data_IF_425556378500
#
_entry.id   IF_425556378500
#
_cell.length_a   1.000
_cell.length_b   1.000
_cell.length_c   1.000
_cell.angle_alpha   90.00
_cell.angle_beta   90.00
_cell.angle_gamma   90.00
#
_symmetry.space_group_name_H-M   'P 1'
#
loop_
_entity.id
_entity.type
_entity.pdbx_description
1 polymer ?
#
# COMPACT_ATOMS: atom_id res chain seq x y z
N UNK A 1 -16.55 -3.83 13.81
CA UNK A 1 -15.32 -4.04 13.01
C UNK A 1 -16.14 -2.11 12.43
N UNK A 2 -14.54 -2.05 11.73
CA UNK A 2 -14.69 -0.56 11.07
C UNK A 2 -15.01 -0.90 9.74
N UNK A 3 -15.90 -0.02 8.58
CA UNK A 3 -15.77 0.06 7.44
C UNK A 3 -14.39 0.24 6.88
N UNK A 4 -14.21 -0.66 5.58
CA UNK A 4 -12.54 -0.10 5.25
C UNK A 4 -11.55 -0.72 6.25
N UNK A 5 -11.98 -1.99 6.88
CA UNK A 5 -10.76 -1.77 7.38
C UNK A 5 -10.34 -3.54 7.28
N UNK A 6 -9.16 -3.99 7.81
CA UNK A 6 -8.52 -5.63 7.25
C UNK A 6 -9.43 -6.35 7.64
N UNK A 7 -10.16 -6.14 8.84
CA UNK A 7 -11.21 -7.35 9.70
C UNK A 7 -11.95 -8.08 8.83
N UNK A 8 -12.01 -9.20 9.02
CA UNK A 8 -13.53 -9.74 8.30
C UNK A 8 -14.61 -8.96 9.06
N UNK A 9 -15.86 -8.95 7.84
CA UNK A 9 -16.51 -8.22 8.01
C UNK A 9 -17.75 -8.70 9.40
N UNK A 10 -17.90 -9.99 9.46
CA UNK A 10 -18.86 -11.24 10.96
C UNK A 10 -17.30 -10.96 11.85
N UNK A 11 -16.55 -9.72 11.96
CA UNK A 11 -15.65 -9.78 13.47
C UNK A 11 -16.16 -8.98 14.66
N UNK A 12 -16.26 -9.58 15.70
CA UNK A 12 -16.61 -8.26 16.66
C UNK A 12 -16.12 -8.73 17.79
N UNK A 13 -16.39 -8.23 19.24
CA UNK A 13 -15.88 -8.36 20.18
C UNK A 13 -16.06 -9.58 21.46
N UNK A 14 -16.35 -10.62 20.42
CA UNK A 14 -17.47 -11.11 21.64
C UNK A 14 -16.34 -12.27 22.56
N UNK A 15 -15.12 -12.53 22.14
CA UNK A 15 -13.93 -13.10 23.13
C UNK A 15 -13.72 -12.03 24.11
N UNK A 16 -13.39 -11.63 23.50
CA UNK A 16 -12.82 -10.42 24.44
C UNK A 16 -13.34 -9.71 25.25
N UNK A 17 -15.02 -9.52 25.57
CA UNK A 17 -15.83 -8.93 26.53
C UNK A 17 -16.24 -10.53 27.42
N UNK A 18 -15.93 -11.50 26.82
CA UNK A 18 -16.26 -12.95 27.56
C UNK A 18 -14.93 -12.72 28.81
N UNK A 19 -13.90 -12.53 28.20
CA UNK A 19 -12.52 -12.32 28.75
C UNK A 19 -12.61 -11.12 29.91
N UNK A 20 -13.12 -10.37 29.69
CA UNK A 20 -12.96 -8.84 30.13
C UNK A 20 -14.42 -9.38 31.37
N UNK A 21 -15.46 -9.83 30.94
CA UNK A 21 -16.78 -10.14 32.09
C UNK A 21 -16.04 -11.54 32.73
N UNK A 22 -14.92 -11.88 32.89
CA UNK A 22 -14.42 -13.28 33.48
C UNK A 22 -13.31 -12.37 34.66
N UNK A 23 -12.76 -11.17 34.57
CA UNK A 23 -12.25 -10.53 35.24
C UNK A 23 -10.98 -10.22 34.24
N UNK A 24 -10.66 -10.08 33.39
CA UNK A 24 -9.91 -9.97 32.34
C UNK A 24 -9.81 -8.43 32.73
N UNK A 25 -8.97 -7.31 32.58
CA UNK A 25 -8.31 -6.05 32.72
C UNK A 25 -8.07 -5.76 31.11
N UNK A 26 -8.52 -4.83 30.38
CA UNK A 26 -8.46 -3.91 29.17
C UNK A 26 -7.11 -2.74 29.06
N UNK A 27 -6.42 -2.90 28.59
CA UNK A 27 -5.18 -1.84 28.15
C UNK A 27 -5.57 -1.11 27.31
N UNK A 28 -5.79 0.24 27.17
CA UNK A 28 -5.65 1.15 25.82
C UNK A 28 -6.81 0.46 24.97
N UNK A 29 -8.06 0.44 25.19
CA UNK A 29 -9.26 -0.38 24.02
C UNK A 29 -9.61 0.44 23.38
N UNK A 30 -9.47 2.11 22.95
CA UNK A 30 -9.36 3.00 22.22
C UNK A 30 -8.40 2.98 21.19
N UNK A 31 -7.43 2.33 21.18
CA UNK A 31 -5.90 2.37 20.39
C UNK A 31 -6.27 1.53 18.94
N UNK A 32 -6.35 1.71 17.93
CA UNK A 32 -6.50 1.13 16.84
C UNK A 32 -4.97 1.23 16.09
N UNK A 33 -4.03 0.34 15.38
CA UNK A 33 -3.57 -0.23 14.80
C UNK A 33 -3.95 0.20 13.22
N UNK A 34 -2.49 1.16 12.90
CA UNK A 34 -2.53 1.65 11.41
C UNK A 34 -1.45 0.46 10.52
N UNK A 35 -2.03 0.19 8.84
CA UNK A 35 -0.99 -0.82 8.23
C UNK A 35 -1.17 -0.34 7.38
N UNK A 36 0.54 0.34 6.69
CA UNK A 36 0.62 1.48 6.07
C UNK A 36 0.48 0.66 4.02
N UNK A 37 0.72 -0.79 4.19
CA UNK A 37 0.38 -1.77 3.28
C UNK A 37 -0.76 -2.31 2.84
N UNK A 38 -1.62 -2.06 3.10
CA UNK A 38 -2.90 -2.18 2.29
C UNK A 38 -3.26 -2.36 1.09
N UNK A 39 -4.03 -3.40 0.29
CA UNK A 39 -4.66 -3.29 -1.04
C UNK A 39 -5.85 -2.20 -0.72
N UNK A 40 -6.15 -1.56 -1.58
CA UNK A 40 -7.46 -0.07 -1.40
C UNK A 40 -8.45 -1.19 -2.15
N UNK A 41 -9.57 -1.03 -1.78
CA UNK A 41 -11.30 -1.27 -2.37
C UNK A 41 -10.47 -1.13 -4.25
N UNK A 42 -11.21 -2.79 -4.52
CA UNK A 42 -10.91 -3.20 -5.46
C UNK A 42 -11.78 -3.99 -6.01
N UNK A 43 -12.57 -3.67 -6.91
CA UNK A 43 -13.87 -4.53 -7.26
C UNK A 43 -14.60 -5.56 -6.16
N UNK A 44 -15.12 -6.60 -6.77
CA UNK A 44 -15.82 -7.11 -6.25
C UNK A 44 -15.11 -8.51 -5.46
N UNK A 45 -13.64 -8.69 -5.52
CA UNK A 45 -12.73 -10.15 -5.50
C UNK A 45 -12.26 -9.30 -3.36
N UNK A 46 -12.80 -8.45 -3.22
CA UNK A 46 -12.25 -8.21 -1.79
C UNK A 46 -13.30 -8.15 -0.67
N UNK A 47 -14.02 -8.80 0.44
CA UNK A 47 -15.03 -8.59 0.83
C UNK A 47 -13.98 -7.68 2.01
N UNK A 48 -12.94 -7.28 2.20
CA UNK A 48 -12.28 -5.87 3.33
C UNK A 48 -10.81 -5.81 2.63
N UNK A 49 -10.21 -4.91 2.87
CA UNK A 49 -9.10 -4.65 2.55
C UNK A 49 -8.18 -5.36 3.02
N UNK A 50 -7.64 -6.12 2.15
CA UNK A 50 -6.30 -6.69 2.14
C UNK A 50 -5.04 -6.45 2.69
N UNK A 51 -4.82 -6.92 3.77
CA UNK A 51 -3.11 -6.60 4.45
C UNK A 51 -2.04 -7.18 3.82
N UNK A 52 -1.28 -6.39 3.54
CA UNK A 52 -0.12 -7.02 2.84
C UNK A 52 1.37 -7.07 3.67
N UNK A 53 2.03 -7.76 3.31
CA UNK A 53 3.10 -7.55 4.16
C UNK A 53 3.72 -6.13 4.01
N UNK A 54 4.10 -5.96 5.37
CA UNK A 54 4.85 -4.45 5.87
C UNK A 54 6.43 -4.99 5.16
N UNK A 55 6.95 -5.96 5.16
CA UNK A 55 8.32 -6.27 4.69
C UNK A 55 8.56 -5.78 3.08
N UNK A 56 7.53 -5.41 2.29
CA UNK A 56 7.57 -4.97 1.21
C UNK A 56 8.00 -3.81 0.65
N UNK A 57 8.09 -2.92 2.12
CA UNK A 57 8.69 -1.64 2.45
C UNK A 57 10.49 -1.73 2.14
N UNK A 58 10.49 -3.18 2.47
CA UNK A 58 12.29 -3.22 2.59
C UNK A 58 13.06 -3.10 1.04
N UNK A 59 11.67 -3.27 0.26
CA UNK A 59 12.80 -3.12 -1.33
C UNK A 59 11.98 -2.65 -1.98
N UNK A 60 10.70 -2.16 -2.15
CA UNK A 60 9.97 -1.01 -2.42
C UNK A 60 9.53 0.18 -2.18
N UNK A 61 9.50 1.59 -2.91
CA UNK A 61 9.92 2.77 -3.15
C UNK A 61 8.39 3.09 -2.92
N UNK A 62 8.47 3.80 -2.12
CA UNK A 62 6.77 4.39 -2.11
C UNK A 62 6.61 6.16 -2.68
N UNK A 63 5.92 5.84 -3.47
CA UNK A 63 5.84 7.74 -4.22
C UNK A 63 3.73 8.17 -4.78
N UNK A 64 3.92 9.15 -5.10
CA UNK A 64 3.04 9.66 -5.93
C UNK A 64 3.37 10.78 -6.91
N UNK A 65 3.01 10.73 -7.89
CA UNK A 65 3.29 11.86 -9.14
C UNK A 65 3.87 13.16 -8.78
N UNK A 66 4.68 14.16 -8.95
CA UNK A 66 4.85 14.79 -8.62
C UNK A 66 3.49 16.19 -8.98
N UNK A 67 3.11 15.88 -10.15
CA UNK A 67 1.98 16.93 -10.79
C UNK A 67 0.77 16.29 -10.68
N UNK A 68 -0.09 17.46 -10.70
CA UNK A 68 -1.83 17.10 -10.43
C UNK A 68 -2.53 16.61 -11.03
N UNK A 69 -1.73 17.10 -12.56
CA UNK A 69 -2.21 16.14 -13.90
C UNK A 69 -1.87 15.13 -13.77
N UNK A 70 -0.97 14.34 -13.65
CA UNK A 70 -0.47 13.05 -13.70
C UNK A 70 -1.42 12.25 -12.88
N UNK A 71 -1.79 13.13 -11.33
CA UNK A 71 -2.47 12.13 -10.52
C UNK A 71 -4.02 11.76 -11.01
N UNK A 72 -4.46 13.12 -11.58
CA UNK A 72 -5.79 13.38 -12.37
C UNK A 72 -5.80 12.04 -13.36
N UNK A 73 -5.39 12.35 -14.21
CA UNK A 73 -4.60 10.84 -15.55
C UNK A 73 -4.70 9.63 -14.93
N UNK A 74 -4.21 9.41 -13.49
CA UNK A 74 -4.32 8.09 -13.06
C UNK A 74 -5.17 7.58 -12.77
N UNK A 75 -5.92 8.47 -11.98
CA UNK A 75 -7.43 8.48 -10.90
C UNK A 75 -8.23 8.51 -12.19
N UNK A 76 -8.53 9.05 -13.47
CA UNK A 76 -9.38 8.51 -14.29
C UNK A 76 -9.04 7.32 -15.60
N UNK A 77 -7.57 6.68 -15.27
CA UNK A 77 -7.66 5.85 -15.93
C UNK A 77 -7.03 5.72 -17.27
N UNK A 78 -6.90 7.35 -17.63
CA UNK A 78 -6.06 7.64 -18.68
C UNK A 78 -4.48 7.76 -18.77
N UNK A 79 -4.36 7.22 -17.79
CA UNK A 79 -2.22 7.12 -17.22
C UNK A 79 -2.35 6.02 -16.91
N UNK A 80 -0.75 5.18 -17.04
CA UNK A 80 -0.78 4.51 -15.94
C UNK A 80 0.14 4.40 -15.00
N UNK A 81 0.91 3.81 -13.97
CA UNK A 81 1.66 4.31 -12.89
C UNK A 81 3.35 3.94 -13.65
N UNK A 82 3.43 3.27 -14.34
CA UNK A 82 4.60 3.00 -15.19
C UNK A 82 5.03 3.89 -16.14
N UNK A 83 4.21 4.63 -16.73
CA UNK A 83 4.36 5.53 -17.94
C UNK A 83 4.76 7.45 -17.01
N UNK A 84 5.07 6.92 -15.73
CA UNK A 84 5.01 8.37 -14.98
C UNK A 84 6.69 8.06 -14.78
N UNK A 85 7.71 9.14 -15.70
CA UNK A 85 9.15 9.24 -15.56
C UNK A 85 9.22 9.36 -14.22
N UNK A 86 10.84 8.55 -14.01
CA UNK A 86 11.04 8.75 -12.51
C UNK A 86 11.14 10.07 -12.15
N UNK A 87 11.51 11.07 -12.97
CA UNK A 87 12.04 12.38 -12.50
C UNK A 87 10.64 13.37 -11.83
N UNK A 88 9.70 12.31 -12.81
CA UNK A 88 7.93 13.28 -11.90
C UNK A 88 7.49 12.41 -10.64
N UNK A 89 8.44 11.23 -10.00
CA UNK A 89 8.11 10.74 -9.01
C UNK A 89 8.28 11.76 -7.81
N UNK A 90 7.26 11.18 -7.03
CA UNK A 90 7.34 12.18 -5.55
C UNK A 90 7.64 11.04 -4.86
N UNK A 91 9.02 10.85 -4.04
CA UNK A 91 9.00 9.56 -2.76
C UNK A 91 9.53 10.52 -1.77
N UNK A 92 8.26 10.71 -1.43
CA UNK A 92 7.59 11.56 -0.27
C UNK A 92 8.23 11.08 1.34
N UNK A 93 8.76 9.67 1.31
CA UNK A 93 8.54 8.85 2.62
C UNK A 93 10.26 9.58 2.48
N UNK A 94 11.23 9.42 1.79
CA UNK A 94 12.67 9.30 1.32
C UNK A 94 13.19 10.91 1.46
N UNK A 95 12.45 11.78 0.74
CA UNK A 95 12.19 13.07 1.06
C UNK A 95 12.06 13.64 2.15
N UNK A 96 11.33 13.13 2.65
CA UNK A 96 10.79 13.86 4.38
C UNK A 96 11.23 12.90 5.27
N UNK A 97 11.81 12.02 5.41
CA UNK A 97 12.52 11.47 6.15
C UNK A 97 13.84 10.62 6.10
N UNK A 98 15.36 11.15 5.73
CA UNK A 98 16.05 10.60 4.68
C UNK A 98 16.94 9.54 5.82
N UNK A 99 16.78 9.79 6.97
CA UNK A 99 16.98 8.42 7.75
C UNK A 99 16.57 7.24 8.02
N UNK A 100 15.30 6.80 7.16
CA UNK A 100 14.53 6.02 7.57
C UNK A 100 13.83 5.33 5.88
N UNK A 101 13.86 6.40 5.14
CA UNK A 101 13.20 6.55 3.92
C UNK A 101 11.85 5.48 4.14
N UNK A 102 11.65 4.67 3.34
CA UNK A 102 10.05 3.75 3.31
C UNK A 102 9.86 2.82 4.05
N UNK A 103 11.30 2.75 5.48
CA UNK A 103 10.99 1.78 7.02
C UNK A 103 10.63 3.21 7.92
N UNK A 104 10.09 4.30 7.94
CA UNK A 104 9.19 4.79 8.49
C UNK A 104 8.28 4.31 9.44
N UNK A 105 7.92 4.47 10.59
CA UNK A 105 7.07 3.75 11.60
C UNK A 105 5.44 3.86 10.57
N UNK A 106 4.98 3.08 11.38
CA UNK A 106 3.27 2.46 10.51
C UNK A 106 2.92 3.82 10.34
N UNK A 107 2.55 4.29 11.58
CA UNK A 107 1.46 5.65 11.52
C UNK A 107 2.34 6.54 11.22
N UNK A 108 3.35 7.14 10.57
CA UNK A 108 4.12 8.21 10.29
C UNK A 108 4.13 7.77 8.68
N UNK A 109 4.28 6.64 7.96
CA UNK A 109 4.34 6.45 6.90
C UNK A 109 2.06 6.27 6.39
N UNK A 110 1.45 6.14 6.94
CA UNK A 110 0.37 6.05 7.24
C UNK A 110 -0.37 7.26 6.58
N UNK A 111 0.40 8.51 7.56
CA UNK A 111 -0.08 9.87 7.79
C UNK A 111 0.30 10.80 6.85
N UNK A 112 1.40 10.02 6.25
CA UNK A 112 2.09 10.72 4.57
C UNK A 112 1.78 10.71 3.58
N UNK A 113 0.91 9.53 4.03
CA UNK A 113 0.20 9.24 2.21
C UNK A 113 -1.46 9.42 2.63
N UNK A 114 -1.98 9.40 3.21
CA UNK A 114 -2.82 9.93 3.71
C UNK A 114 -2.96 11.38 3.18
N UNK A 115 -2.27 12.04 3.89
CA UNK A 115 -1.60 14.00 3.16
C UNK A 115 -1.22 13.98 2.10
N UNK A 116 -0.54 12.89 1.32
CA UNK A 116 -0.75 13.11 -0.30
C UNK A 116 -1.88 12.86 -0.96
N UNK A 117 -2.56 11.66 -0.84
CA UNK A 117 -4.25 11.95 -0.76
C UNK A 117 -4.62 12.89 -0.80
N UNK A 118 -4.76 13.29 0.39
CA UNK A 118 -6.11 14.78 0.86
C UNK A 118 -5.28 16.25 -0.01
N UNK A 119 -4.46 15.95 -0.45
CA UNK A 119 -3.40 16.90 -1.66
C UNK A 119 -4.00 16.84 -3.04
N UNK A 120 -4.99 15.83 -3.38
CA UNK A 120 -4.50 15.45 -4.62
C UNK A 120 -3.77 14.92 -5.61
N UNK A 121 -2.74 14.42 -5.01
CA UNK A 121 -1.84 13.40 -5.51
C UNK A 121 -2.23 11.91 -5.44
N UNK A 122 -3.17 11.70 -4.42
CA UNK A 122 -3.91 10.11 -4.39
C UNK A 122 -4.06 9.50 -6.16
N UNK A 123 -3.36 8.01 -6.33
CA UNK A 123 -3.23 7.55 -7.15
C UNK A 123 -4.74 6.76 -7.16
N UNK A 124 -5.31 5.17 -8.11
CA UNK A 124 -6.64 4.92 -8.47
C UNK A 124 -7.46 5.57 -8.22
N UNK A 125 -8.72 5.15 -9.02
CA UNK A 125 -10.17 5.96 -9.33
C UNK A 125 -10.54 6.57 -8.20
N UNK A 126 -10.38 6.33 -6.90
CA UNK A 126 -11.30 7.16 -5.48
C UNK A 126 -10.05 7.99 -5.24
N UNK A 127 -8.55 8.32 -5.71
CA UNK A 127 -7.66 8.87 -5.52
C UNK A 127 -6.99 8.62 -3.79
N UNK A 128 -7.05 7.33 -3.00
CA UNK A 128 -7.27 7.02 -2.26
C UNK A 128 -6.20 5.66 -1.74
N UNK A 129 -4.91 6.10 -2.45
CA UNK A 129 -4.09 5.24 -3.07
C UNK A 129 -2.49 6.40 -3.31
N UNK A 130 -1.30 4.84 -2.94
CA UNK A 130 -0.16 5.55 -2.98
C UNK A 130 0.50 4.65 -4.24
N UNK A 131 1.49 4.50 -4.70
CA UNK A 131 2.40 3.55 -5.57
C UNK A 131 3.32 3.24 -4.38
N UNK A 132 3.78 1.48 -4.73
CA UNK A 132 4.61 1.14 -4.20
C UNK A 132 5.53 0.09 -4.81
N UNK A 133 6.47 0.88 -5.37
CA UNK A 133 7.18 0.45 -6.65
C UNK A 133 8.64 -0.88 -6.76
N UNK A 134 8.93 -1.48 -7.33
CA UNK A 134 9.63 -2.27 -7.18
C UNK A 134 11.00 -2.26 -8.27
N UNK A 135 10.62 -1.39 -8.52
CA UNK A 135 11.71 -1.57 -10.73
C UNK A 135 13.05 -1.11 -10.31
N UNK A 136 12.61 -0.39 -9.04
CA UNK A 136 14.98 -0.37 -8.73
C UNK A 136 15.42 -1.29 -8.23
N UNK A 137 14.62 -2.08 -7.02
CA UNK A 137 15.11 -3.30 -6.54
C UNK A 137 15.26 -4.16 -7.43
N UNK A 138 14.54 -4.36 -8.26
CA UNK A 138 14.51 -5.61 -9.74
C UNK A 138 16.00 -5.27 -10.29
N UNK A 139 15.91 -4.36 -10.73
CA UNK A 139 17.30 -3.68 -11.94
C UNK A 139 18.26 -3.97 -10.92
N UNK A 140 18.45 -4.09 -9.68
CA UNK A 140 19.73 -3.86 -8.86
C UNK A 140 19.85 -5.49 -8.23
N UNK A 141 18.75 -6.06 -8.41
CA UNK A 141 18.71 -7.59 -7.25
C UNK A 141 18.49 -8.77 -8.42
N UNK A 142 18.19 -8.03 -9.41
CA UNK A 142 17.30 -9.21 -10.61
C UNK A 142 16.14 -9.61 -9.40
N UNK A 143 14.95 -9.89 -10.99
CA UNK A 143 13.66 -9.97 -10.37
C UNK A 143 13.80 -11.53 -9.82
N UNK A 144 14.37 -12.49 -9.94
CA UNK A 144 14.40 -14.08 -9.49
C UNK A 144 14.59 -13.85 -8.03
N UNK A 145 15.45 -12.88 -7.56
CA UNK A 145 15.74 -12.65 -5.97
C UNK A 145 14.62 -11.86 -5.02
N UNK A 146 14.10 -10.69 -6.54
CA UNK A 146 12.36 -10.00 -5.66
C UNK A 146 11.31 -11.06 -5.87
N UNK A 147 11.37 -11.85 -6.53
CA UNK A 147 10.11 -13.19 -6.57
C UNK A 147 10.10 -14.35 -5.25
N UNK A 148 11.69 -14.37 -4.74
CA UNK A 148 12.01 -15.59 -3.96
C UNK A 148 11.37 -14.90 -2.73
N UNK A 149 11.78 -13.28 -2.30
CA UNK A 149 11.20 -12.63 -1.40
C UNK A 149 9.47 -12.30 -1.37
N UNK A 150 8.86 -11.81 -2.47
CA UNK A 150 8.09 -11.73 -2.42
C UNK A 150 6.77 -12.04 -3.65
N UNK A 151 7.02 -13.14 -4.03
CA UNK A 151 6.61 -13.74 -5.42
C UNK A 151 5.25 -14.30 -4.91
N UNK A 152 5.13 -14.91 -3.65
CA UNK A 152 3.66 -14.66 -3.49
C UNK A 152 2.78 -13.95 -3.22
N UNK A 153 3.80 -12.83 -2.53
CA UNK A 153 2.61 -11.62 -2.16
C UNK A 153 1.90 -11.03 -3.46
N UNK A 154 3.23 -10.85 -4.72
CA UNK A 154 2.94 -10.63 -6.06
C UNK A 154 1.41 -11.30 -6.54
N UNK A 155 1.72 -12.99 -6.58
CA UNK A 155 0.52 -13.69 -7.19
C UNK A 155 -0.98 -13.19 -6.16
N UNK A 156 -0.75 -12.94 -4.74
CA UNK A 156 -1.65 -12.70 -4.22
C UNK A 156 -2.20 -11.25 -4.39
N UNK A 157 -1.19 -10.20 -4.67
CA UNK A 157 -2.21 -8.82 -5.50
C UNK A 157 -2.83 -9.01 -6.93
N UNK A 158 -1.73 -9.74 -7.87
CA UNK A 158 -2.54 -10.20 -9.35
C UNK A 158 -4.22 -10.37 -9.22
N UNK A 159 -4.24 -11.28 -7.81
CA UNK A 159 -5.18 -11.87 -8.03
C UNK A 159 -6.46 -11.41 -7.67
N UNK A 160 -6.14 -10.25 -6.86
CA UNK A 160 -6.81 -9.20 -6.26
C UNK A 160 -7.30 -8.34 -7.37
N UNK A 161 -6.17 -8.06 -8.43
CA UNK A 161 -5.85 -6.34 -9.04
C UNK A 161 -6.15 -6.55 -10.56
N UNK A 162 -5.28 -8.12 -10.62
CA UNK A 162 -4.94 -8.44 -12.63
C UNK A 162 -3.62 -8.19 -12.70
N UNK A 163 -3.10 -7.43 -11.55
CA UNK A 163 -1.95 -6.66 -11.89
C UNK A 163 -0.53 -7.57 -11.09
N UNK A 164 0.64 -7.77 -11.98
CA UNK A 164 1.70 -8.52 -11.04
C UNK A 164 2.46 -7.34 -11.12
N UNK A 165 3.04 -7.20 -9.98
CA UNK A 165 4.13 -6.19 -9.76
C UNK A 165 5.65 -6.94 -10.43
N UNK A 166 6.12 -8.24 -10.65
CA UNK A 166 6.99 -8.73 -10.78
C UNK A 166 7.07 -9.31 -12.42
N UNK A 167 6.02 -8.76 -13.26
CA UNK A 167 5.89 -9.06 -14.72
C UNK A 167 5.86 -7.30 -14.88
N UNK A 168 7.13 -7.21 -16.42
CA UNK A 168 7.11 -6.37 -16.95
C UNK A 168 5.67 -5.71 -17.67
N UNK A 169 5.67 -4.53 -17.60
CA UNK A 169 4.58 -3.86 -17.65
C UNK A 169 4.97 -3.17 -20.12
N UNK A 170 5.59 -2.21 -19.74
CA UNK A 170 6.30 -1.51 -20.86
C UNK A 170 7.46 -1.42 -21.00
N UNK A 171 8.05 -1.07 -21.96
CA UNK A 171 9.38 -0.26 -22.03
C UNK A 171 8.95 0.85 -22.59
N UNK A 172 8.98 1.78 -21.70
CA UNK A 172 8.68 3.34 -21.80
C UNK A 172 10.53 4.15 -22.10
N UNK A 173 10.53 4.54 -22.94
CA UNK A 173 12.11 4.93 -23.76
C UNK A 173 13.40 4.62 -23.86
N UNK A 174 12.53 2.96 -24.10
CA UNK A 174 13.82 2.27 -23.79
C UNK A 174 14.46 1.48 -22.29
N UNK A 175 13.74 2.37 -21.14
CA UNK A 175 13.66 1.27 -19.89
C UNK A 175 12.66 0.21 -20.03
N UNK A 176 12.80 -0.76 -19.80
CA UNK A 176 11.77 -1.72 -18.95
C UNK A 176 11.45 -1.00 -17.66
N UNK A 177 10.17 -1.35 -17.27
CA UNK A 177 9.54 -0.95 -16.26
C UNK A 177 8.46 -1.78 -15.52
N UNK A 178 8.54 -1.78 -14.61
CA UNK A 178 7.01 -2.82 -14.05
C UNK A 178 5.85 -1.83 -13.52
N UNK A 179 4.81 -2.47 -13.46
CA UNK A 179 3.42 -2.38 -12.72
C UNK A 179 3.72 -1.54 -11.33
N UNK A 180 3.98 -0.52 -10.82
CA UNK A 180 4.14 -0.57 -9.21
C UNK A 180 2.73 -0.73 -8.44
N UNK A 181 3.07 -1.31 -7.53
CA UNK A 181 1.55 -1.88 -6.40
C UNK A 181 0.88 -0.43 -6.16
N UNK A 182 -0.80 -0.67 -6.57
CA UNK A 182 -1.75 0.28 -5.28
C UNK A 182 -1.11 0.42 -3.91
N UNK A 183 -1.28 0.98 -2.58
CA UNK A 183 -1.07 0.73 -1.72
C UNK A 183 -2.12 2.02 -1.00
N UNK A 184 -3.06 1.78 0.19
CA UNK A 184 -3.62 2.76 0.73
C UNK A 184 -3.52 1.97 2.76
N UNK A 185 -3.34 3.22 3.55
CA UNK A 185 -3.10 3.00 4.69
C UNK A 185 -4.33 2.56 5.37
N UNK A 186 -5.13 1.23 6.14
CA UNK A 186 -6.16 0.65 6.51
C UNK A 186 -6.06 0.64 8.10
N UNK A 187 -7.04 0.61 8.67
CA UNK A 187 -6.96 0.44 10.32
C UNK A 187 -6.97 -0.94 10.64
N UNK A 188 -6.13 -1.62 11.44
CA UNK A 188 -6.31 -2.87 11.62
C UNK A 188 -6.22 -2.92 13.24
N UNK A 189 -7.25 -3.21 13.66
CA UNK A 189 -7.54 -3.06 14.98
C UNK A 189 -7.13 -4.26 15.70
N UNK A 190 -6.43 -3.87 16.82
CA UNK A 190 -5.84 -4.36 17.96
C UNK A 190 -6.92 -3.63 19.04
N UNK A 191 -7.64 -4.84 19.66
CA UNK A 191 -7.78 -4.68 21.34
C UNK A 191 -6.86 -4.83 22.14
N UNK A 192 -6.24 -4.15 22.99
CA UNK A 192 -5.22 -4.17 23.47
C UNK A 192 -5.47 -5.29 24.71
#
# INVERSE_FOLDING_TARGET
>A
AYFLSTNAMGCNCTAAIQCYRKGAVMANPSYVQIHPTCIPVHGDKQSKLTLMSESLRNDGRIWVPKKLEDAKALQAGTKQGYEIPEEDRDYYLERRYPAFGNLVPRDVASRAAKERCDKGFGVNNTGLAVFLDFSESIQRLGIKEILQRYGNLFEMYEEITDVNPGKLAKTVNGVEDYHPMMIFPAIHYTMG
#
